data_IF_425351438771
#
_entry.id   IF_425351438771
#
_cell.length_a   1.000
_cell.length_b   1.000
_cell.length_c   1.000
_cell.angle_alpha   90.00
_cell.angle_beta   90.00
_cell.angle_gamma   90.00
#
_symmetry.space_group_name_H-M   'P 1'
#
loop_
_entity.id
_entity.type
_entity.pdbx_description
1 polymer ?
#
# COMPACT_ATOMS: atom_id res chain seq x y z
N UNK A 1 -9.07 39.03 22.61
CA UNK A 1 -7.63 38.94 23.23
C UNK A 1 -6.92 38.38 21.82
N UNK A 2 -5.83 39.44 21.66
CA UNK A 2 -5.16 39.31 20.38
C UNK A 2 -4.01 38.25 20.75
N UNK A 3 -4.07 37.24 19.64
CA UNK A 3 -3.17 36.13 19.64
C UNK A 3 -1.83 36.54 18.72
N UNK A 4 -1.05 37.04 19.72
CA UNK A 4 0.58 37.24 19.65
C UNK A 4 1.04 36.00 19.20
N UNK A 5 1.08 35.63 18.00
CA UNK A 5 1.74 34.57 17.22
C UNK A 5 3.45 34.66 18.22
N UNK A 6 3.85 33.94 18.91
CA UNK A 6 4.86 33.57 19.40
C UNK A 6 6.01 33.60 18.65
N UNK A 7 6.81 34.47 17.86
CA UNK A 7 7.70 34.30 16.87
C UNK A 7 8.98 33.24 17.71
N UNK A 8 9.03 33.11 18.70
CA UNK A 8 10.02 32.02 19.48
C UNK A 8 9.75 30.65 18.63
N UNK A 9 10.39 30.40 17.77
CA UNK A 9 11.00 28.67 17.70
C UNK A 9 10.51 27.53 18.44
N UNK A 10 10.00 26.81 18.28
CA UNK A 10 9.56 25.61 19.15
C UNK A 10 9.96 24.24 18.24
N UNK A 11 11.03 23.53 19.60
CA UNK A 11 11.55 22.28 19.41
C UNK A 11 9.97 21.16 19.14
N UNK A 12 10.11 20.28 17.73
CA UNK A 12 9.28 19.65 17.48
C UNK A 12 9.88 17.99 17.11
N UNK A 13 9.30 17.08 17.85
CA UNK A 13 9.73 15.44 17.36
C UNK A 13 8.88 15.53 16.36
N UNK A 14 9.89 15.07 15.37
CA UNK A 14 10.14 15.30 13.77
C UNK A 14 9.71 13.68 13.68
N UNK A 15 10.48 12.49 14.08
CA UNK A 15 10.26 11.16 14.09
C UNK A 15 10.93 10.24 15.20
N UNK A 16 10.64 9.25 15.64
CA UNK A 16 10.80 8.40 16.16
C UNK A 16 11.95 7.02 15.45
N UNK A 17 12.47 6.62 15.39
CA UNK A 17 13.53 5.60 15.09
C UNK A 17 14.23 4.25 15.69
N UNK A 18 13.25 3.64 15.51
CA UNK A 18 13.60 2.20 16.46
C UNK A 18 14.86 1.20 16.09
N UNK A 19 15.78 0.86 16.72
CA UNK A 19 16.81 -0.48 16.24
C UNK A 19 16.80 -1.64 16.40
N UNK A 20 16.03 -1.98 17.74
CA UNK A 20 15.92 -3.02 18.38
C UNK A 20 14.05 -3.57 18.78
N UNK A 21 14.19 -3.95 19.77
CA UNK A 21 12.76 -4.53 20.12
C UNK A 21 11.42 -3.47 20.37
N UNK A 22 11.70 -2.42 20.45
CA UNK A 22 11.08 -1.85 20.93
C UNK A 22 10.16 -0.59 19.79
N UNK A 23 9.16 -0.82 19.81
CA UNK A 23 7.78 0.12 18.81
C UNK A 23 8.68 1.77 19.03
N UNK A 24 8.31 2.33 17.90
CA UNK A 24 8.57 4.28 17.76
C UNK A 24 7.95 4.64 19.08
N UNK A 25 6.75 4.06 19.19
CA UNK A 25 6.18 4.69 20.42
C UNK A 25 6.41 4.63 21.94
N UNK A 26 6.72 3.51 22.21
CA UNK A 26 7.62 3.31 23.39
C UNK A 26 9.12 3.48 23.33
N UNK A 27 9.95 3.88 22.36
CA UNK A 27 11.12 4.37 21.96
C UNK A 27 10.88 5.97 22.85
N UNK A 28 9.80 6.66 22.04
CA UNK A 28 9.09 8.02 21.99
C UNK A 28 9.31 8.32 23.89
N UNK A 29 7.98 6.97 24.51
CA UNK A 29 8.01 6.96 25.65
C UNK A 29 9.47 7.21 26.66
N UNK A 30 10.62 5.92 26.47
CA UNK A 30 11.38 6.02 26.86
C UNK A 30 12.21 7.69 26.54
N UNK A 31 12.22 8.06 25.60
CA UNK A 31 13.28 9.32 25.47
C UNK A 31 12.20 10.67 26.54
N UNK A 32 11.10 10.74 26.27
CA UNK A 32 9.72 11.51 27.04
C UNK A 32 10.28 11.01 28.87
N UNK A 33 11.18 10.27 29.21
CA UNK A 33 11.11 10.24 30.43
C UNK A 33 11.99 11.71 31.09
N UNK A 34 11.42 12.16 31.59
CA UNK A 34 11.79 13.86 32.32
C UNK A 34 11.17 13.72 33.76
N UNK A 35 12.26 14.84 34.36
CA UNK A 35 11.52 15.04 35.92
C UNK A 35 10.11 16.00 35.90
N UNK A 36 9.68 15.47 37.03
CA UNK A 36 8.38 16.01 37.30
C UNK A 36 8.08 17.52 36.82
N UNK A 37 9.19 18.28 37.40
CA UNK A 37 8.60 20.02 37.28
C UNK A 37 10.12 20.34 35.91
N UNK A 38 10.19 19.45 35.14
CA UNK A 38 11.61 20.10 33.65
C UNK A 38 10.74 20.92 33.21
N UNK A 39 11.41 21.64 32.78
CA UNK A 39 10.77 23.07 31.81
C UNK A 39 11.73 22.95 30.79
N UNK A 40 12.61 21.82 30.45
CA UNK A 40 13.45 21.63 29.24
C UNK A 40 12.52 21.90 27.94
N UNK A 41 13.04 22.68 26.59
CA UNK A 41 11.80 22.26 25.82
C UNK A 41 12.38 21.10 24.97
N UNK A 42 12.79 20.14 24.77
CA UNK A 42 13.32 19.45 24.55
C UNK A 42 12.57 18.30 25.18
N UNK A 43 12.57 18.45 26.82
CA UNK A 43 11.12 17.44 27.39
C UNK A 43 9.90 17.97 27.09
N UNK A 44 9.72 19.01 27.10
CA UNK A 44 8.13 19.83 26.62
C UNK A 44 7.57 19.31 25.74
N UNK A 45 8.69 19.13 24.03
CA UNK A 45 8.36 18.60 22.97
C UNK A 45 8.15 17.02 23.09
N UNK A 46 8.91 16.31 23.60
CA UNK A 46 9.01 14.97 23.90
C UNK A 46 7.50 14.47 24.45
N UNK A 47 7.37 15.09 25.81
CA UNK A 47 5.77 15.33 26.19
C UNK A 47 4.97 15.30 25.25
N UNK A 48 4.79 16.58 24.76
CA UNK A 48 3.85 17.03 23.81
C UNK A 48 3.78 15.92 22.43
N UNK A 49 4.77 15.66 22.13
CA UNK A 49 4.70 14.02 20.91
C UNK A 49 3.93 13.20 21.26
N UNK A 50 4.67 12.67 22.43
CA UNK A 50 3.94 11.77 22.89
C UNK A 50 2.34 11.52 23.53
N UNK A 51 2.05 12.23 23.99
CA UNK A 51 0.63 12.58 24.27
C UNK A 51 0.00 12.98 22.87
N UNK A 52 -0.12 13.82 21.89
CA UNK A 52 -0.76 13.55 20.61
C UNK A 52 -0.16 11.84 19.84
N UNK A 53 0.91 11.68 19.67
CA UNK A 53 1.00 10.54 19.01
C UNK A 53 0.82 8.73 19.32
N UNK A 54 0.55 8.75 21.23
CA UNK A 54 0.65 7.76 21.17
C UNK A 54 -0.31 7.87 23.19
N UNK A 55 -1.45 8.44 22.61
CA UNK A 55 -2.22 9.06 23.87
C UNK A 55 -2.68 7.46 24.84
N UNK A 56 -2.29 6.30 24.11
CA UNK A 56 -2.15 5.43 25.44
C UNK A 56 -1.63 5.24 26.27
N UNK A 57 -0.07 5.79 26.14
CA UNK A 57 0.43 5.74 26.80
C UNK A 57 1.14 6.75 27.81
N UNK A 58 0.67 6.43 28.85
CA UNK A 58 1.16 7.56 30.21
C UNK A 58 2.39 7.63 30.14
N UNK A 59 2.81 8.91 30.04
CA UNK A 59 4.44 9.53 30.26
C UNK A 59 4.52 9.67 31.36
N UNK A 60 6.00 8.83 32.17
CA UNK A 60 6.29 8.73 32.98
C UNK A 60 7.13 9.61 33.70
N UNK A 61 6.97 10.79 34.85
CA UNK A 61 7.88 11.59 35.12
C UNK A 61 8.42 11.04 36.47
N UNK A 62 9.69 11.25 36.49
CA UNK A 62 10.92 10.71 37.68
C UNK A 62 10.75 12.09 38.71
N UNK A 63 10.97 11.60 40.21
CA UNK A 63 11.92 12.48 41.07
C UNK A 63 13.39 12.87 40.21
N UNK A 64 13.33 14.27 40.61
CA UNK A 64 14.71 15.13 40.17
C UNK A 64 15.91 14.47 40.63
N UNK A 65 16.41 13.61 41.60
CA UNK A 65 16.96 13.32 42.07
C UNK A 65 17.17 11.83 41.84
N UNK A 66 16.28 11.09 40.67
CA UNK A 66 16.51 9.61 39.96
C UNK A 66 16.64 10.07 38.43
N UNK A 67 16.71 11.55 38.04
CA UNK A 67 17.28 12.05 37.00
C UNK A 67 18.97 12.29 36.73
N UNK A 68 19.47 12.57 36.40
CA UNK A 68 21.28 12.69 36.13
C UNK A 68 21.09 13.16 34.93
N UNK A 69 21.17 14.49 34.47
CA UNK A 69 20.98 15.66 33.52
C UNK A 69 22.43 15.24 32.75
N UNK A 70 22.26 16.10 31.69
CA UNK A 70 23.50 16.12 30.77
C UNK A 70 24.29 17.11 31.07
N UNK A 71 25.93 16.57 31.28
CA UNK A 71 26.82 17.89 31.60
C UNK A 71 27.72 17.99 30.63
N UNK A 72 28.81 19.44 30.36
CA UNK A 72 29.50 19.50 29.34
C UNK A 72 30.39 18.60 29.04
N UNK A 73 31.08 17.62 30.62
CA UNK A 73 31.54 16.38 30.50
C UNK A 73 31.12 14.71 29.93
N UNK A 74 29.98 14.85 29.97
CA UNK A 74 29.14 14.07 29.64
C UNK A 74 27.69 14.30 28.66
N UNK A 75 27.66 14.57 27.50
CA UNK A 75 26.70 15.03 26.90
C UNK A 75 25.30 13.82 26.40
N UNK A 76 25.12 13.08 27.53
CA UNK A 76 23.95 12.43 27.62
C UNK A 76 23.47 12.42 29.28
N UNK A 77 21.93 12.32 29.35
CA UNK A 77 21.47 12.08 30.66
C UNK A 77 21.21 10.64 31.82
N UNK A 78 20.93 10.41 32.57
CA UNK A 78 20.96 8.95 32.88
C UNK A 78 19.30 9.09 33.70
N UNK A 79 18.20 8.10 33.75
CA UNK A 79 17.39 8.27 34.84
C UNK A 79 17.15 6.78 34.94
N UNK A 80 16.45 6.31 35.93
CA UNK A 80 16.26 4.92 36.39
C UNK A 80 14.73 5.06 36.36
N UNK A 81 14.30 4.17 35.75
CA UNK A 81 12.66 3.82 35.81
C UNK A 81 12.14 2.46 36.03
N UNK A 82 11.71 2.13 37.18
CA UNK A 82 11.11 1.08 37.30
C UNK A 82 9.64 0.67 37.30
N UNK A 83 9.68 -0.40 36.34
CA UNK A 83 8.24 -1.28 35.96
C UNK A 83 7.84 -0.47 34.57
N UNK A 84 9.25 -0.19 33.75
CA UNK A 84 8.87 0.23 32.78
C UNK A 84 8.76 -0.92 31.48
N UNK A 85 7.53 -0.88 30.48
CA UNK A 85 6.71 -1.54 29.92
C UNK A 85 7.52 -2.14 28.83
N UNK A 86 8.45 -2.62 28.89
CA UNK A 86 9.37 -3.27 27.78
C UNK A 86 8.74 -5.04 27.53
N UNK A 87 8.28 -5.19 26.07
CA UNK A 87 7.37 -6.07 25.94
C UNK A 87 6.30 -6.20 26.66
N UNK A 88 5.70 -7.61 27.17
CA UNK A 88 4.78 -8.25 27.88
C UNK A 88 5.15 -8.39 29.47
N UNK A 89 6.11 -7.83 30.02
CA UNK A 89 6.66 -8.26 31.31
C UNK A 89 7.66 -6.83 31.75
N UNK A 90 6.70 -5.92 32.49
CA UNK A 90 7.48 -4.55 32.89
C UNK A 90 8.53 -5.19 33.43
N UNK A 91 9.88 -4.04 33.64
CA UNK A 91 11.18 -4.28 33.88
C UNK A 91 11.26 -2.62 34.25
N UNK A 92 12.75 -3.11 35.08
CA UNK A 92 13.75 -1.82 35.50
C UNK A 92 14.57 -1.88 35.02
N UNK A 93 14.82 -0.34 34.19
CA UNK A 93 15.86 -0.10 33.03
C UNK A 93 16.26 1.19 33.90
N UNK A 94 17.43 1.29 33.21
CA UNK A 94 18.44 2.86 33.21
C UNK A 94 18.21 2.80 31.73
N UNK A 95 17.95 4.25 31.79
CA UNK A 95 17.26 4.79 30.09
C UNK A 95 18.67 5.74 30.04
N UNK A 96 19.46 5.74 29.26
CA UNK A 96 20.37 6.80 29.08
C UNK A 96 20.03 7.83 27.35
N UNK A 97 19.99 8.79 27.60
CA UNK A 97 19.96 9.91 26.56
C UNK A 97 20.61 10.87 25.73
N UNK A 98 21.06 11.01 25.15
CA UNK A 98 21.74 12.19 24.79
C UNK A 98 22.50 12.22 23.32
N UNK A 99 23.53 12.85 23.20
CA UNK A 99 24.04 12.80 21.60
C UNK A 99 24.54 11.64 21.28
N UNK A 100 24.45 11.02 19.93
CA UNK A 100 24.75 10.42 19.11
C UNK A 100 25.79 9.85 19.72
N UNK A 101 27.13 10.79 19.61
CA UNK A 101 28.38 9.77 19.44
C UNK A 101 28.82 9.76 20.58
N UNK A 102 28.18 9.97 21.94
CA UNK A 102 28.20 9.68 23.70
C UNK A 102 27.61 8.36 23.66
N UNK A 103 26.35 8.11 23.58
CA UNK A 103 25.42 6.78 22.96
C UNK A 103 26.67 5.97 22.74
N UNK A 104 26.74 5.98 21.22
CA UNK A 104 27.25 5.09 20.74
C UNK A 104 28.65 4.27 21.31
N UNK A 105 29.22 5.36 21.93
CA UNK A 105 30.48 5.09 22.80
C UNK A 105 30.38 4.65 24.07
N UNK A 106 29.07 4.44 24.31
CA UNK A 106 28.82 3.86 25.75
C UNK A 106 27.60 2.80 25.67
N UNK A 107 26.88 2.45 24.48
CA UNK A 107 26.40 1.78 24.66
C UNK A 107 26.50 0.41 23.01
N UNK A 108 26.52 -0.95 23.61
CA UNK A 108 26.41 -1.65 22.29
C UNK A 108 25.65 -1.65 21.27
N UNK A 109 26.08 -2.18 20.23
CA UNK A 109 24.93 -2.07 19.08
C UNK A 109 25.95 -3.32 17.54
N UNK A 110 25.11 -4.12 17.50
CA UNK A 110 25.10 -4.93 16.35
C UNK A 110 25.68 -4.22 15.12
N UNK A 111 26.39 -4.43 14.23
CA UNK A 111 27.87 -3.85 13.03
C UNK A 111 26.06 -4.24 12.33
N UNK A 112 25.21 -4.94 11.62
CA UNK A 112 24.28 -4.20 10.69
C UNK A 112 23.17 -3.55 11.38
N UNK A 113 22.53 -3.14 12.52
CA UNK A 113 21.97 -2.27 13.30
C UNK A 113 22.83 -0.81 13.49
N UNK A 114 24.37 -1.12 13.75
CA UNK A 114 24.88 0.15 13.35
C UNK A 114 24.80 0.94 12.04
N UNK A 115 24.84 0.29 11.15
CA UNK A 115 25.54 1.11 9.57
C UNK A 115 23.76 0.98 9.66
N UNK A 116 22.24 0.72 9.77
CA UNK A 116 21.55 1.29 9.69
C UNK A 116 20.80 2.47 10.38
N UNK A 117 21.26 2.64 12.06
CA UNK A 117 21.20 3.58 12.63
C UNK A 117 21.83 4.20 12.21
N UNK A 118 23.13 4.19 11.97
CA UNK A 118 24.09 5.83 11.56
C UNK A 118 23.37 6.25 9.96
N UNK A 119 22.78 5.31 8.87
CA UNK A 119 22.56 6.19 7.70
C UNK A 119 21.26 6.66 7.89
N UNK A 120 20.05 6.04 8.94
CA UNK A 120 19.22 6.58 9.02
C UNK A 120 19.66 8.09 9.51
N UNK A 121 20.27 8.14 10.90
CA UNK A 121 19.89 9.50 11.62
C UNK A 121 20.59 10.44 10.88
N UNK A 122 21.74 10.15 9.28
CA UNK A 122 22.43 10.75 8.75
C UNK A 122 21.55 11.38 7.41
N UNK A 123 20.47 10.62 7.60
CA UNK A 123 19.58 11.43 6.65
C UNK A 123 18.45 12.49 7.23
N UNK A 124 18.53 11.84 8.60
CA UNK A 124 17.55 13.32 9.44
C UNK A 124 18.75 14.49 9.25
N UNK A 125 19.79 14.25 9.70
CA UNK A 125 20.91 15.27 9.89
C UNK A 125 20.94 16.36 8.03
N UNK A 126 21.07 15.77 7.48
CA UNK A 126 20.86 16.10 6.29
C UNK A 126 19.96 17.40 5.99
N UNK A 127 18.59 16.73 6.29
CA UNK A 127 17.62 17.81 6.40
C UNK A 127 17.17 18.87 7.52
N UNK A 128 18.28 18.95 8.13
CA UNK A 128 18.57 19.85 9.35
C UNK A 128 17.85 19.32 11.07
N UNK A 129 17.71 18.08 10.61
CA UNK A 129 17.21 17.36 11.93
C UNK A 129 18.13 17.32 13.05
N UNK A 130 18.01 17.18 14.41
CA UNK A 130 18.88 16.63 15.73
C UNK A 130 18.26 15.70 16.07
N UNK A 131 19.31 14.33 16.03
CA UNK A 131 18.78 12.99 16.61
C UNK A 131 19.87 13.25 17.77
N UNK A 132 18.27 12.66 18.95
CA UNK A 132 18.52 12.30 20.39
C UNK A 132 19.09 10.58 20.15
N UNK A 133 19.72 10.05 20.84
CA UNK A 133 20.09 8.74 20.50
C UNK A 133 19.17 8.56 22.23
N UNK A 134 19.08 7.25 22.04
CA UNK A 134 18.26 6.47 22.73
C UNK A 134 19.12 5.12 23.02
N UNK A 135 19.54 4.89 24.70
CA UNK A 135 20.03 3.60 25.07
C UNK A 135 19.32 2.86 26.20
N UNK A 136 19.31 1.69 26.60
CA UNK A 136 18.89 1.35 27.77
C UNK A 136 19.46 -0.10 28.69
N UNK A 137 19.75 -0.35 30.07
CA UNK A 137 20.23 -0.75 30.20
C UNK A 137 19.02 -1.70 31.23
N UNK A 138 18.80 -3.18 31.21
CA UNK A 138 18.26 -3.89 32.54
C UNK A 138 19.00 -3.70 33.68
N UNK A 139 18.00 -3.60 34.81
CA UNK A 139 18.84 -3.77 35.72
C UNK A 139 18.04 -4.60 36.66
N UNK A 140 19.31 -5.68 37.65
CA UNK A 140 18.84 -6.81 37.98
C UNK A 140 18.20 -6.28 39.57
N UNK A 141 17.60 -7.66 40.66
CA UNK A 141 16.90 -7.54 41.41
C UNK A 141 17.96 -6.66 42.75
N UNK A 142 19.34 -7.28 42.47
CA UNK A 142 20.42 -6.40 42.94
C UNK A 142 20.95 -5.14 43.29
N UNK A 143 20.23 -4.09 42.16
CA UNK A 143 20.62 -3.10 41.99
C UNK A 143 21.72 -2.73 40.42
N UNK A 144 21.86 -3.69 40.13
CA UNK A 144 23.14 -3.68 39.24
C UNK A 144 22.81 -3.55 37.91
N UNK A 145 23.19 -2.34 37.15
CA UNK A 145 23.00 -1.98 36.25
C UNK A 145 23.54 -2.85 34.81
N UNK A 146 22.97 -3.75 34.00
CA UNK A 146 23.85 -4.66 32.94
C UNK A 146 24.00 -3.27 31.77
N UNK A 147 24.21 -4.24 30.91
CA UNK A 147 24.99 -3.55 29.63
C UNK A 147 23.38 -3.15 28.92
N UNK A 148 24.30 -1.76 28.31
CA UNK A 148 23.59 -0.40 27.51
C UNK A 148 23.52 -0.98 26.22
N UNK A 149 22.19 -1.38 25.59
CA UNK A 149 21.88 -1.34 24.34
C UNK A 149 21.37 0.14 23.15
N UNK A 150 21.79 0.45 22.53
CA UNK A 150 20.84 1.25 21.90
C UNK A 150 19.89 0.82 21.39
N UNK A 151 18.61 1.84 22.24
CA UNK A 151 17.22 1.25 20.98
C UNK A 151 16.84 2.23 19.93
N UNK A 152 17.28 3.51 19.80
CA UNK A 152 17.41 3.93 18.70
C UNK A 152 17.24 5.61 18.73
N UNK A 153 17.04 6.64 18.05
CA UNK A 153 17.24 7.75 18.30
C UNK A 153 15.86 8.38 18.01
N UNK A 154 15.25 9.62 18.41
CA UNK A 154 14.27 10.73 18.38
C UNK A 154 14.87 11.94 17.31
N UNK A 155 14.71 12.09 16.39
CA UNK A 155 15.41 12.89 15.41
C UNK A 155 13.78 14.47 15.50
N UNK A 156 14.47 15.43 16.06
CA UNK A 156 14.11 16.74 16.60
C UNK A 156 13.93 17.89 15.47
N UNK A 157 13.54 18.98 15.35
CA UNK A 157 13.06 20.18 14.84
C UNK A 157 12.86 21.52 14.90
N UNK A 158 13.60 22.53 14.85
CA UNK A 158 13.36 24.09 15.09
C UNK A 158 12.04 23.90 14.18
N UNK A 159 11.07 25.10 14.71
CA UNK A 159 9.91 24.78 13.75
C UNK A 159 9.09 26.41 13.96
N UNK A 160 8.51 27.11 13.42
CA UNK A 160 7.69 27.84 13.77
C UNK A 160 6.44 27.77 14.44
N UNK A 161 5.42 27.93 15.99
CA UNK A 161 4.58 27.27 16.20
C UNK A 161 3.39 26.91 15.25
N UNK A 162 2.88 28.13 14.59
CA UNK A 162 1.96 27.93 13.52
C UNK A 162 2.01 26.86 12.27
N UNK A 163 3.35 26.24 12.12
CA UNK A 163 3.65 25.54 10.93
C UNK A 163 3.46 24.15 12.23
N UNK A 164 3.71 24.38 13.67
CA UNK A 164 3.97 22.87 14.46
C UNK A 164 2.36 22.20 14.75
N UNK A 165 1.40 23.72 14.92
CA UNK A 165 -0.10 23.49 14.86
C UNK A 165 -0.89 22.78 13.64
N UNK A 166 -0.18 23.19 12.40
CA UNK A 166 -0.72 22.79 11.43
C UNK A 166 -0.25 20.96 10.47
N UNK A 167 1.01 20.47 11.72
CA UNK A 167 1.53 19.32 11.32
C UNK A 167 0.80 18.58 12.90
N UNK A 168 0.93 18.83 14.07
CA UNK A 168 0.32 18.16 14.96
C UNK A 168 -1.53 17.28 14.90
N UNK A 169 -2.08 18.27 13.99
CA UNK A 169 -3.14 17.41 13.59
C UNK A 169 -3.04 16.33 12.92
N UNK A 170 -1.77 16.06 11.91
CA UNK A 170 -1.78 14.75 11.10
C UNK A 170 -0.86 14.23 11.81
N UNK A 171 -1.03 13.06 13.08
CA UNK A 171 -0.35 12.08 13.71
C UNK A 171 0.76 11.17 12.67
N UNK A 172 1.92 11.02 12.52
CA UNK A 172 2.47 10.04 11.17
C UNK A 172 2.28 9.19 11.32
N UNK A 173 2.03 8.69 12.51
CA UNK A 173 1.99 6.81 13.17
C UNK A 173 0.63 6.83 12.61
N UNK A 174 -0.51 7.48 12.40
CA UNK A 174 -1.94 6.97 13.01
C UNK A 174 -2.26 6.42 11.39
N UNK A 175 -2.65 5.31 10.84
CA UNK A 175 -2.65 4.75 9.85
C UNK A 175 -4.34 5.14 9.27
N UNK A 176 -4.43 6.09 8.51
CA UNK A 176 -5.88 6.42 7.62
C UNK A 176 -6.06 5.46 6.67
N UNK A 177 -7.55 5.05 7.04
CA UNK A 177 -8.44 4.22 5.83
C UNK A 177 -8.49 5.31 4.92
N UNK A 178 -8.20 5.23 3.73
CA UNK A 178 -8.38 5.89 2.38
C UNK A 178 -9.32 4.76 1.68
N UNK A 179 -10.77 5.12 1.38
CA UNK A 179 -11.88 4.22 0.57
C UNK A 179 -11.58 4.48 -1.13
N UNK A 180 -10.84 4.10 -1.30
CA UNK A 180 -9.83 3.83 -2.93
C UNK A 180 -10.73 3.38 -3.83
N UNK A 181 -11.57 2.36 -3.64
CA UNK A 181 -12.23 1.50 -4.26
C UNK A 181 -14.09 1.53 -4.12
N UNK A 182 -14.66 2.29 -5.06
CA UNK A 182 -16.11 1.86 -4.76
C UNK A 182 -16.49 0.99 -4.79
N UNK A 183 -17.87 1.01 -4.16
CA UNK A 183 -18.86 -0.84 -4.07
C UNK A 183 -18.88 -1.51 -5.64
N UNK A 184 -18.96 -0.38 -6.24
CA UNK A 184 -20.22 -0.48 -7.76
C UNK A 184 -18.34 -0.98 -8.31
N UNK A 185 -17.00 -0.52 -8.19
CA UNK A 185 -16.21 -0.60 -8.96
C UNK A 185 -15.69 -2.41 -8.54
N UNK A 186 -15.57 -2.00 -7.08
CA UNK A 186 -15.80 -3.93 -6.73
C UNK A 186 -16.34 -5.19 -7.22
N UNK A 187 -18.16 -4.98 -7.12
CA UNK A 187 -19.25 -5.52 -7.85
C UNK A 187 -18.50 -5.71 -9.18
N UNK A 188 -18.03 -4.64 -10.31
CA UNK A 188 -17.77 -5.22 -11.70
C UNK A 188 -16.60 -5.51 -11.58
N UNK A 189 -16.02 -5.66 -11.01
CA UNK A 189 -14.38 -6.65 -11.42
C UNK A 189 -15.08 -7.82 -10.68
N UNK A 190 -15.56 -8.20 -9.78
CA UNK A 190 -15.73 -9.93 -9.02
C UNK A 190 -16.58 -10.13 -10.15
N UNK A 191 -17.97 -9.66 -10.61
CA UNK A 191 -18.63 -9.97 -11.73
C UNK A 191 -17.93 -10.50 -12.96
N UNK A 192 -17.18 -9.40 -13.19
CA UNK A 192 -16.45 -9.99 -14.62
C UNK A 192 -15.03 -11.20 -14.45
N UNK A 193 -14.55 -11.40 -13.11
CA UNK A 193 -13.85 -12.52 -12.64
C UNK A 193 -14.57 -13.96 -12.68
N UNK A 194 -15.65 -13.55 -12.60
CA UNK A 194 -16.87 -14.90 -12.07
C UNK A 194 -17.31 -15.03 -13.72
N UNK A 195 -17.57 -14.26 -14.80
CA UNK A 195 -18.10 -14.46 -15.94
C UNK A 195 -16.66 -14.78 -16.74
N UNK A 196 -15.89 -14.09 -16.62
CA UNK A 196 -14.72 -15.04 -17.28
C UNK A 196 -14.21 -15.85 -17.22
N UNK A 197 -14.36 -16.40 -15.74
CA UNK A 197 -13.57 -17.69 -15.64
C UNK A 197 -15.23 -19.07 -15.78
N UNK A 198 -16.56 -18.72 -15.94
CA UNK A 198 -17.59 -19.44 -16.55
C UNK A 198 -17.63 -19.48 -17.86
N UNK A 199 -16.84 -18.32 -18.86
CA UNK A 199 -17.13 -18.64 -20.24
C UNK A 199 -16.00 -19.01 -20.58
N UNK A 200 -14.88 -18.99 -19.58
CA UNK A 200 -13.72 -19.54 -20.38
C UNK A 200 -13.75 -21.41 -20.18
N UNK A 201 -14.07 -21.57 -18.85
CA UNK A 201 -14.36 -23.59 -18.99
C UNK A 201 -14.96 -23.61 -19.65
N UNK A 202 -16.47 -23.29 -20.00
CA UNK A 202 -17.52 -23.54 -21.01
C UNK A 202 -17.07 -23.03 -22.60
N UNK A 203 -16.09 -22.08 -23.01
CA UNK A 203 -15.48 -22.37 -24.13
C UNK A 203 -14.58 -23.05 -24.72
N UNK A 204 -13.81 -23.22 -23.26
CA UNK A 204 -12.62 -24.69 -23.88
C UNK A 204 -13.30 -25.73 -24.04
N UNK A 205 -14.77 -26.20 -23.26
CA UNK A 205 -15.13 -27.93 -23.65
C UNK A 205 -16.08 -27.22 -24.80
N UNK A 206 -16.25 -26.34 -24.81
CA UNK A 206 -17.39 -26.08 -26.75
C UNK A 206 -15.87 -26.50 -28.09
N UNK A 207 -15.04 -25.66 -27.16
CA UNK A 207 -13.42 -26.12 -28.31
C UNK A 207 -13.00 -27.35 -28.65
N UNK A 208 -12.92 -28.36 -27.38
CA UNK A 208 -12.48 -29.83 -27.18
C UNK A 208 -13.33 -30.17 -26.08
N UNK A 209 -13.79 -30.91 -26.85
CA UNK A 209 -15.08 -31.62 -25.44
C UNK A 209 -14.82 -32.80 -24.51
N UNK A 210 -13.67 -32.42 -23.87
CA UNK A 210 -12.96 -33.36 -23.45
C UNK A 210 -13.72 -34.59 -22.14
N UNK A 211 -15.02 -34.03 -21.84
CA UNK A 211 -15.56 -35.40 -21.35
C UNK A 211 -17.35 -35.33 -21.65
N UNK A 212 -17.95 -36.34 -21.20
CA UNK A 212 -19.21 -37.19 -21.35
C UNK A 212 -19.00 -37.63 -23.19
N UNK A 213 -20.20 -37.89 -23.65
CA UNK A 213 -20.59 -39.20 -25.03
C UNK A 213 -19.95 -38.34 -25.73
N UNK A 214 -19.08 -38.59 -26.29
CA UNK A 214 -18.42 -38.13 -27.85
C UNK A 214 -19.72 -38.48 -28.69
N UNK A 215 -19.72 -37.38 -29.53
CA UNK A 215 -21.25 -37.60 -30.99
C UNK A 215 -20.49 -39.12 -31.80
N UNK A 216 -19.33 -39.50 -31.29
CA UNK A 216 -19.03 -41.12 -32.10
C UNK A 216 -19.37 -42.10 -31.13
N UNK A 217 -19.43 -42.07 -30.19
CA UNK A 217 -19.99 -42.98 -29.30
C UNK A 217 -21.83 -43.62 -29.41
N UNK A 218 -22.69 -42.96 -29.72
CA UNK A 218 -23.79 -43.85 -30.25
C UNK A 218 -25.24 -42.60 -30.41
N UNK A 219 -26.50 -43.04 -31.21
CA UNK A 219 -27.21 -42.03 -31.44
C UNK A 219 -27.66 -41.11 -30.23
N UNK A 220 -27.68 -41.83 -28.81
CA UNK A 220 -28.49 -41.22 -27.73
C UNK A 220 -27.72 -41.01 -26.82
N UNK A 221 -26.40 -39.69 -27.09
CA UNK A 221 -25.31 -38.47 -26.51
C UNK A 221 -25.91 -37.79 -25.85
N UNK A 222 -27.59 -37.31 -25.32
CA UNK A 222 -27.73 -36.64 -24.53
C UNK A 222 -27.38 -35.02 -25.28
N UNK A 223 -27.78 -34.19 -23.76
CA UNK A 223 -27.71 -32.49 -24.48
C UNK A 223 -26.78 -31.93 -23.75
N UNK A 224 -25.76 -32.28 -22.98
CA UNK A 224 -24.84 -31.72 -22.57
C UNK A 224 -23.92 -30.75 -23.10
N UNK A 225 -23.24 -30.98 -24.51
CA UNK A 225 -22.99 -29.76 -24.87
C UNK A 225 -24.37 -28.55 -25.22
N UNK A 226 -25.54 -29.20 -24.99
CA UNK A 226 -26.35 -28.04 -25.61
C UNK A 226 -26.72 -26.86 -23.95
N UNK A 227 -26.39 -27.84 -22.62
CA UNK A 227 -26.41 -27.09 -21.44
C UNK A 227 -25.10 -26.65 -21.09
N UNK A 228 -23.90 -26.68 -21.94
CA UNK A 228 -22.46 -25.65 -21.94
C UNK A 228 -22.59 -24.65 -22.39
N UNK A 229 -23.18 -24.94 -23.98
CA UNK A 229 -23.46 -23.50 -25.16
C UNK A 229 -24.46 -22.70 -24.44
N UNK A 230 -25.45 -23.23 -23.78
CA UNK A 230 -26.48 -21.91 -23.03
C UNK A 230 -26.13 -21.22 -21.81
N UNK A 231 -25.12 -22.20 -21.23
CA UNK A 231 -24.21 -21.47 -19.63
C UNK A 231 -22.92 -20.13 -20.40
N UNK A 232 -22.32 -20.95 -21.73
CA UNK A 232 -21.64 -20.01 -22.24
C UNK A 232 -22.48 -18.54 -22.78
N UNK A 233 -23.33 -19.16 -23.63
CA UNK A 233 -24.18 -17.35 -24.42
C UNK A 233 -24.89 -16.61 -22.85
N UNK A 234 -25.24 -17.17 -22.28
CA UNK A 234 -25.93 -16.51 -20.87
C UNK A 234 -24.96 -15.93 -20.13
N UNK A 235 -23.74 -16.14 -19.90
CA UNK A 235 -22.53 -15.56 -19.35
C UNK A 235 -22.19 -14.61 -20.32
N UNK A 236 -22.16 -15.12 -21.41
CA UNK A 236 -21.56 -13.87 -22.07
C UNK A 236 -22.55 -12.68 -22.72
N UNK A 237 -24.24 -13.14 -22.53
CA UNK A 237 -24.58 -11.84 -22.16
C UNK A 237 -24.65 -10.96 -21.41
N UNK A 238 -24.58 -11.41 -19.61
CA UNK A 238 -24.45 -10.77 -18.81
C UNK A 238 -23.12 -10.42 -18.35
N UNK A 239 -22.00 -10.79 -19.49
CA UNK A 239 -20.45 -10.04 -19.85
C UNK A 239 -20.57 -8.79 -20.48
N UNK A 240 -21.70 -8.86 -21.69
CA UNK A 240 -21.73 -7.74 -22.34
C UNK A 240 -22.26 -6.70 -21.28
N UNK A 241 -23.74 -7.01 -20.89
CA UNK A 241 -24.56 -6.25 -20.10
C UNK A 241 -23.46 -5.27 -18.91
N UNK A 242 -22.67 -6.21 -18.26
CA UNK A 242 -21.58 -5.34 -17.20
C UNK A 242 -20.16 -4.16 -17.94
N UNK A 243 -20.09 -4.90 -19.74
CA UNK A 243 -19.32 -4.19 -20.53
C UNK A 243 -19.91 -3.11 -21.05
N UNK A 244 -21.06 -3.25 -20.68
CA UNK A 244 -22.15 -1.71 -21.57
C UNK A 244 -22.18 -1.06 -20.12
N UNK A 245 -22.64 -1.17 -18.95
CA UNK A 245 -22.57 -0.83 -17.87
C UNK A 245 -21.44 0.14 -17.08
N UNK A 246 -20.20 -0.83 -17.80
CA UNK A 246 -18.87 -0.28 -17.27
C UNK A 246 -18.39 1.00 -18.36
N UNK A 247 -18.72 0.65 -19.49
CA UNK A 247 -18.81 2.03 -20.64
C UNK A 247 -19.47 3.03 -20.33
N UNK A 248 -21.08 2.88 -20.01
CA UNK A 248 -21.87 4.15 -19.09
C UNK A 248 -20.98 4.97 -18.35
N UNK A 249 -20.64 4.23 -17.23
CA UNK A 249 -19.89 4.66 -16.14
C UNK A 249 -18.59 5.63 -16.02
N UNK A 250 -17.76 5.06 -17.18
CA UNK A 250 -16.52 5.43 -17.63
C UNK A 250 -16.95 7.22 -17.77
N UNK A 251 -18.29 7.72 -18.41
CA UNK A 251 -18.85 9.18 -18.96
C UNK A 251 -19.55 9.28 -17.66
N UNK A 252 -20.07 8.68 -16.80
CA UNK A 252 -21.35 9.74 -16.00
C UNK A 252 -20.54 9.80 -14.65
N UNK A 253 -19.27 8.68 -14.29
CA UNK A 253 -19.39 8.07 -12.93
C UNK A 253 -18.34 9.85 -12.18
N UNK A 254 -18.75 9.91 -11.19
CA UNK A 254 -17.78 10.88 -10.21
C UNK A 254 -16.90 10.63 -9.60
N UNK A 255 -16.57 9.20 -9.56
CA UNK A 255 -15.12 8.90 -9.06
C UNK A 255 -14.34 8.94 -9.95
N UNK A 256 -13.21 9.12 -9.68
CA UNK A 256 -12.15 9.81 -10.49
C UNK A 256 -12.27 8.01 -11.01
N UNK A 257 -11.52 6.77 -10.58
CA UNK A 257 -11.34 6.16 -11.02
C UNK A 257 -12.22 5.36 -11.94
N UNK A 258 -13.28 5.72 -11.98
CA UNK A 258 -14.31 5.14 -13.09
C UNK A 258 -14.56 5.79 -14.06
N UNK A 259 -13.56 6.46 -14.34
CA UNK A 259 -13.55 7.61 -15.41
C UNK A 259 -12.67 7.17 -17.17
N UNK A 260 -12.80 7.32 -18.15
CA UNK A 260 -12.10 7.14 -18.47
C UNK A 260 -10.08 7.49 -19.25
N UNK A 261 -10.37 8.60 -18.73
CA UNK A 261 -9.17 9.67 -18.21
C UNK A 261 -8.29 8.73 -17.38
N UNK A 262 -8.46 7.74 -16.66
CA UNK A 262 -7.88 6.95 -15.93
C UNK A 262 -7.45 5.56 -16.39
N UNK A 263 -7.92 5.59 -17.68
CA UNK A 263 -7.03 4.00 -18.71
C UNK A 263 -6.49 4.52 -19.65
N UNK A 264 -5.86 6.10 -19.64
CA UNK A 264 -4.78 6.72 -20.39
C UNK A 264 -3.52 7.32 -19.60
N UNK A 265 -2.69 6.35 -19.71
CA UNK A 265 -1.63 6.81 -18.63
C UNK A 265 -0.65 7.98 -18.87
N UNK A 266 -0.89 8.47 -20.62
CA UNK A 266 -0.19 9.17 -21.28
C UNK A 266 -0.71 10.81 -21.08
N UNK A 267 -1.21 11.48 -20.26
CA UNK A 267 -1.93 12.82 -20.73
C UNK A 267 -0.78 14.14 -20.12
N UNK A 268 0.08 13.64 -20.05
CA UNK A 268 1.67 15.22 -19.55
C UNK A 268 3.26 14.39 -20.16
N UNK A 269 3.78 15.51 -20.39
CA UNK A 269 5.34 14.96 -20.45
C UNK A 269 6.09 14.48 -19.03
N UNK A 270 5.30 14.97 -17.94
CA UNK A 270 5.69 14.60 -16.77
C UNK A 270 5.68 12.77 -16.80
N UNK A 271 4.19 12.62 -16.81
CA UNK A 271 3.68 11.37 -17.05
C UNK A 271 5.02 9.92 -17.76
N UNK A 272 5.12 10.70 -19.11
CA UNK A 272 6.18 9.80 -19.76
C UNK A 272 7.19 9.40 -19.16
N UNK A 273 7.75 10.64 -18.25
CA UNK A 273 9.05 10.32 -17.37
C UNK A 273 9.15 10.03 -16.63
N UNK A 274 7.75 9.88 -15.66
CA UNK A 274 7.67 8.49 -14.86
C UNK A 274 7.09 7.19 -14.95
N UNK A 275 6.70 7.25 -16.44
CA UNK A 275 6.65 5.90 -17.06
C UNK A 275 8.08 5.24 -17.12
N UNK A 276 9.04 6.12 -17.75
CA UNK A 276 10.30 5.67 -18.05
C UNK A 276 10.84 5.61 -17.26
N UNK A 277 10.69 6.07 -15.61
CA UNK A 277 11.28 6.09 -14.36
C UNK A 277 10.32 4.66 -13.91
N UNK A 278 9.42 4.05 -13.67
CA UNK A 278 9.13 2.89 -13.48
C UNK A 278 9.91 1.51 -14.43
N UNK A 279 9.69 1.70 -15.52
CA UNK A 279 10.61 0.78 -16.64
C UNK A 279 11.92 0.66 -16.41
N UNK A 280 12.52 1.50 -16.08
CA UNK A 280 14.02 1.53 -15.23
C UNK A 280 13.90 0.38 -13.84
N UNK A 281 13.20 0.97 -13.04
CA UNK A 281 13.01 -0.11 -11.38
C UNK A 281 12.77 -1.48 -12.20
N UNK A 282 12.05 -1.29 -12.41
CA UNK A 282 11.52 -2.89 -13.04
C UNK A 282 12.72 -3.29 -13.95
N UNK A 283 13.74 -2.80 -14.58
CA UNK A 283 14.69 -3.91 -15.66
C UNK A 283 15.82 -3.51 -14.16
N UNK A 284 15.35 -3.35 -12.93
CA UNK A 284 17.06 -2.86 -12.29
C UNK A 284 17.84 -2.05 -12.54
N UNK A 285 17.34 -1.23 -13.05
CA UNK A 285 18.57 0.29 -13.42
C UNK A 285 18.09 1.01 -12.20
N UNK A 286 17.56 0.81 -11.18
CA UNK A 286 17.15 1.84 -10.35
C UNK A 286 16.62 1.06 -8.78
N UNK A 287 16.93 1.91 -7.91
CA UNK A 287 17.28 0.92 -6.62
C UNK A 287 15.62 1.44 -5.90
N UNK A 288 15.13 2.31 -6.01
CA UNK A 288 13.99 2.91 -5.26
C UNK A 288 12.79 2.88 -6.25
N UNK A 289 11.74 2.90 -6.25
CA UNK A 289 10.67 2.89 -7.36
C UNK A 289 9.49 3.81 -6.89
N UNK A 290 8.91 4.65 -7.44
CA UNK A 290 7.86 5.80 -7.49
C UNK A 290 6.68 5.04 -6.25
N UNK A 291 6.32 5.83 -5.37
CA UNK A 291 5.16 5.29 -4.79
C UNK A 291 3.80 5.65 -5.38
N UNK A 292 2.98 5.03 -6.00
CA UNK A 292 1.74 4.70 -6.86
C UNK A 292 0.76 4.29 -5.82
N UNK A 293 -0.58 5.21 -5.46
CA UNK A 293 -2.03 4.81 -4.76
C UNK A 293 -2.66 3.73 -5.51
N UNK A 294 -3.00 4.14 -6.75
CA UNK A 294 -3.90 3.46 -7.39
C UNK A 294 -3.14 2.36 -8.54
N UNK A 295 -2.17 2.93 -9.39
CA UNK A 295 -2.07 1.97 -10.42
C UNK A 295 -0.79 2.97 -10.99
N UNK A 296 0.09 2.21 -11.19
CA UNK A 296 1.05 2.36 -12.28
C UNK A 296 1.20 2.44 -13.45
N UNK A 297 1.72 3.46 -14.11
CA UNK A 297 1.79 3.46 -15.82
C UNK A 297 1.95 2.35 -16.22
N UNK A 298 2.83 1.37 -16.09
CA UNK A 298 2.98 0.06 -16.72
C UNK A 298 1.59 -0.54 -16.72
N UNK A 299 1.10 -1.18 -15.58
CA UNK A 299 -0.30 -1.40 -15.08
C UNK A 299 -1.55 -0.62 -15.84
N UNK A 300 -1.60 0.69 -16.11
CA UNK A 300 -2.77 1.23 -16.56
C UNK A 300 -2.76 1.05 -18.30
N UNK A 301 -1.81 0.49 -18.90
CA UNK A 301 -0.91 0.26 -20.39
C UNK A 301 -1.46 -1.57 -20.25
N UNK A 302 -1.15 -1.98 -19.40
CA UNK A 302 -2.08 -3.31 -19.63
C UNK A 302 -3.37 -3.47 -19.33
N UNK A 303 -3.93 -2.74 -18.68
CA UNK A 303 -5.39 -2.64 -18.20
C UNK A 303 -6.11 -2.50 -19.70
N UNK A 304 -5.45 -1.10 -20.90
CA UNK A 304 -6.08 -0.46 -21.36
C UNK A 304 -6.14 -1.72 -22.52
N UNK A 305 -4.97 -2.36 -22.92
CA UNK A 305 -4.62 -3.45 -23.60
C UNK A 305 -6.17 -4.74 -23.37
N UNK A 306 -5.90 -4.93 -22.10
CA UNK A 306 -6.80 -5.96 -21.85
C UNK A 306 -8.07 -5.52 -22.47
N UNK A 307 -8.75 -4.40 -21.82
CA UNK A 307 -9.74 -3.88 -22.09
C UNK A 307 -10.13 -4.08 -23.79
N UNK A 308 -9.19 -3.89 -24.75
CA UNK A 308 -9.41 -3.98 -25.88
C UNK A 308 -9.18 -5.27 -26.48
N UNK A 309 -8.62 -6.61 -25.67
CA UNK A 309 -8.69 -7.50 -25.91
C UNK A 309 -10.03 -8.28 -25.66
N UNK A 310 -10.72 -7.35 -24.53
CA UNK A 310 -11.90 -7.69 -23.86
C UNK A 310 -13.42 -7.58 -24.94
N UNK A 311 -13.19 -6.38 -25.37
CA UNK A 311 -13.64 -6.05 -26.44
C UNK A 311 -13.79 -6.89 -27.78
N UNK A 312 -12.53 -6.95 -28.17
CA UNK A 312 -12.59 -7.88 -29.26
C UNK A 312 -13.21 -9.41 -29.04
N UNK A 313 -13.09 -9.87 -27.97
CA UNK A 313 -13.77 -11.44 -27.84
C UNK A 313 -15.34 -10.83 -27.20
N UNK A 314 -15.80 -9.84 -27.09
CA UNK A 314 -17.28 -9.44 -26.89
C UNK A 314 -17.94 -9.31 -28.35
N UNK A 315 -17.16 -8.73 -29.22
CA UNK A 315 -17.25 -8.88 -30.47
C UNK A 315 -17.63 -10.03 -31.29
N UNK A 316 -16.11 -11.08 -31.45
CA UNK A 316 -16.30 -12.67 -32.15
C UNK A 316 -16.94 -13.13 -31.64
N UNK A 317 -17.03 -13.23 -30.30
CA UNK A 317 -18.63 -14.09 -29.73
C UNK A 317 -19.71 -13.87 -30.33
N UNK A 318 -20.31 -12.47 -30.32
CA UNK A 318 -21.64 -11.60 -31.02
C UNK A 318 -21.39 -12.42 -32.62
N UNK A 319 -20.26 -12.06 -33.11
CA UNK A 319 -20.04 -12.21 -34.38
C UNK A 319 -20.41 -13.99 -35.14
N UNK A 320 -19.93 -14.93 -34.05
CA UNK A 320 -20.17 -16.33 -33.94
C UNK A 320 -21.95 -16.78 -33.94
N UNK A 321 -22.09 -16.13 -32.56
CA UNK A 321 -23.68 -15.99 -32.43
C UNK A 321 -24.94 -15.86 -33.18
N UNK A 322 -24.16 -14.65 -34.31
CA UNK A 322 -24.95 -14.30 -35.28
C UNK A 322 -25.84 -14.93 -36.10
N UNK A 323 -24.38 -16.31 -36.65
CA UNK A 323 -24.56 -17.13 -37.41
C UNK A 323 -26.46 -18.38 -37.43
N UNK A 324 -26.66 -18.42 -35.91
CA UNK A 324 -28.03 -19.02 -36.07
C UNK A 324 -29.53 -18.32 -36.65
N UNK A 325 -29.45 -17.29 -37.07
CA UNK A 325 -30.43 -16.54 -37.63
C UNK A 325 -30.19 -15.73 -38.64
N UNK A 326 -29.72 -16.25 -39.91
CA UNK A 326 -29.35 -15.61 -40.66
C UNK A 326 -30.44 -14.91 -41.74
N UNK A 327 -32.11 -15.03 -41.19
CA UNK A 327 -32.76 -14.76 -41.91
C UNK A 327 -33.39 -12.81 -41.67
N UNK A 328 -32.86 -12.82 -40.59
CA UNK A 328 -33.21 -11.35 -40.32
C UNK A 328 -31.90 -10.48 -40.02
N UNK A 329 -32.05 -9.18 -40.37
CA UNK A 329 -31.46 -8.26 -40.95
C UNK A 329 -29.91 -7.97 -40.05
N UNK A 330 -30.48 -7.61 -38.79
CA UNK A 330 -29.47 -7.27 -37.52
C UNK A 330 -28.54 -8.23 -37.51
N UNK A 331 -28.68 -9.55 -37.42
CA UNK A 331 -28.00 -10.74 -37.62
C UNK A 331 -26.85 -10.55 -38.55
N UNK A 332 -27.65 -11.03 -40.02
CA UNK A 332 -26.71 -10.66 -41.17
C UNK A 332 -25.76 -9.54 -40.83
N UNK A 333 -25.74 -8.37 -40.66
CA UNK A 333 -24.85 -7.10 -40.40
C UNK A 333 -23.70 -7.55 -39.27
N UNK A 334 -24.55 -8.34 -38.18
CA UNK A 334 -23.49 -8.39 -37.29
C UNK A 334 -23.02 -9.49 -37.73
N UNK A 335 -23.10 -10.43 -38.55
CA UNK A 335 -22.35 -11.78 -38.85
C UNK A 335 -20.94 -11.22 -39.97
N UNK A 336 -21.17 -10.17 -40.35
CA UNK A 336 -20.74 -9.87 -42.19
C UNK A 336 -18.80 -9.73 -41.89
N UNK A 337 -18.33 -10.06 -40.91
CA UNK A 337 -16.57 -9.63 -40.26
C UNK A 337 -16.51 -11.00 -41.06
N UNK A 338 -17.71 -12.31 -40.76
CA UNK A 338 -17.01 -13.56 -41.44
C UNK A 338 -16.54 -13.46 -43.09
N UNK A 339 -17.63 -12.78 -43.79
CA UNK A 339 -17.35 -13.05 -45.16
C UNK A 339 -16.27 -12.41 -45.54
N UNK A 340 -15.40 -11.67 -44.60
CA UNK A 340 -14.27 -11.16 -45.31
C UNK A 340 -13.00 -12.04 -44.21
N UNK A 341 -13.26 -12.52 -43.29
CA UNK A 341 -12.01 -13.50 -42.59
C UNK A 341 -11.97 -14.85 -42.42
N UNK A 342 -13.66 -15.53 -42.43
CA UNK A 342 -13.68 -16.79 -42.02
C UNK A 342 -14.60 -17.41 -41.05
N UNK A 343 -15.33 -18.46 -40.72
CA UNK A 343 -15.58 -19.18 -39.72
C UNK A 343 -14.54 -19.39 -39.00
N UNK A 344 -13.07 -20.49 -39.24
CA UNK A 344 -12.29 -20.65 -38.58
C UNK A 344 -11.42 -19.29 -38.29
N UNK A 345 -10.95 -18.25 -38.93
CA UNK A 345 -10.36 -17.56 -38.12
C UNK A 345 -11.09 -16.75 -37.58
N UNK A 346 -12.60 -16.45 -37.28
CA UNK A 346 -13.12 -15.93 -35.68
C UNK A 346 -12.81 -17.03 -34.61
N UNK A 347 -13.16 -18.14 -34.90
CA UNK A 347 -13.32 -18.96 -33.95
C UNK A 347 -11.30 -18.94 -33.28
N UNK A 348 -10.83 -19.02 -33.89
CA UNK A 348 -9.48 -19.06 -33.82
C UNK A 348 -8.54 -17.89 -33.04
N UNK A 349 -9.44 -16.51 -33.77
CA UNK A 349 -9.10 -15.14 -32.75
C UNK A 349 -9.80 -15.41 -31.04
N UNK A 350 -11.35 -15.74 -31.02
CA UNK A 350 -11.68 -16.20 -29.90
C UNK A 350 -10.81 -16.82 -29.22
N UNK A 351 -10.51 -17.89 -29.73
CA UNK A 351 -9.90 -18.56 -28.78
C UNK A 351 -8.47 -18.31 -27.86
N UNK A 352 -7.93 -17.71 -29.25
CA UNK A 352 -6.65 -17.38 -28.90
C UNK A 352 -6.86 -16.37 -27.65
N UNK A 353 -7.74 -15.60 -27.58
CA UNK A 353 -8.08 -14.19 -26.50
C UNK A 353 -8.25 -15.00 -25.39
N UNK A 354 -8.87 -15.92 -25.32
CA UNK A 354 -9.35 -16.76 -24.10
C UNK A 354 -7.82 -17.47 -23.61
N UNK A 355 -7.18 -17.80 -23.87
CA UNK A 355 -6.07 -18.37 -23.73
C UNK A 355 -4.78 -16.88 -23.18
N UNK A 356 -4.72 -16.01 -23.49
CA UNK A 356 -4.06 -14.69 -23.28
C UNK A 356 -4.37 -13.86 -22.16
N UNK A 357 -6.16 -14.15 -21.90
CA UNK A 357 -7.17 -13.91 -21.06
C UNK A 357 -6.10 -14.85 -19.71
N UNK A 358 -6.32 -16.40 -19.65
CA UNK A 358 -5.89 -16.87 -18.50
C UNK A 358 -4.47 -16.47 -18.19
N UNK A 359 -3.32 -15.88 -18.87
CA UNK A 359 -1.66 -15.61 -19.11
C UNK A 359 -2.33 -15.03 -18.43
N UNK A 360 -2.53 -14.16 -18.27
CA UNK A 360 -3.14 -12.51 -18.00
C UNK A 360 -3.96 -12.91 -17.00
N UNK A 361 -4.53 -13.37 -15.91
CA UNK A 361 -5.40 -13.90 -14.66
C UNK A 361 -4.31 -14.86 -13.84
N UNK A 362 -3.06 -15.30 -14.34
CA UNK A 362 -2.48 -15.94 -13.48
C UNK A 362 -1.75 -15.15 -13.08
N UNK A 363 -1.26 -14.15 -14.27
CA UNK A 363 0.22 -13.15 -13.57
C UNK A 363 -0.67 -11.70 -12.76
N UNK A 364 -2.15 -12.08 -13.01
CA UNK A 364 -2.80 -10.56 -12.23
C UNK A 364 -2.82 -11.40 -10.81
N UNK A 365 -2.77 -12.09 -10.58
CA UNK A 365 -2.95 -12.78 -8.96
C UNK A 365 -1.29 -12.94 -8.28
N UNK A 366 -0.54 -13.75 -9.09
CA UNK A 366 0.51 -13.70 -8.52
C UNK A 366 1.18 -12.25 -8.34
N UNK A 367 0.80 -11.31 -9.02
CA UNK A 367 1.13 -10.11 -8.88
C UNK A 367 0.94 -9.21 -7.75
N UNK A 368 -0.73 -9.63 -8.06
CA UNK A 368 -1.38 -8.84 -6.38
C UNK A 368 -0.85 -9.66 -5.29
N UNK A 369 -0.77 -11.14 -5.35
CA UNK A 369 -0.54 -11.45 -4.24
C UNK A 369 1.14 -11.01 -3.65
N UNK A 370 1.82 -10.31 -4.63
CA UNK A 370 3.15 -10.69 -3.94
C UNK A 370 3.29 -9.61 -3.75
N UNK A 371 2.63 -8.15 -4.09
CA UNK A 371 2.81 -6.75 -3.90
C UNK A 371 1.67 -6.67 -2.21
N UNK A 372 1.17 -7.44 -1.80
CA UNK A 372 0.20 -7.32 -0.59
C UNK A 372 1.47 -7.80 0.19
N UNK A 373 2.12 -9.01 0.19
CA UNK A 373 3.38 -10.04 0.97
C UNK A 373 4.21 -8.78 1.32
N UNK A 374 4.83 -8.36 -0.49
CA UNK A 374 6.02 -7.65 0.07
C UNK A 374 5.61 -6.27 0.51
N UNK A 375 4.90 -5.20 -0.05
CA UNK A 375 4.94 -4.01 0.17
C UNK A 375 4.21 -3.44 1.27
N UNK A 376 3.45 -4.27 1.99
CA UNK A 376 1.71 -4.10 2.93
C UNK A 376 0.87 -3.31 2.16
N UNK A 377 1.04 -2.92 0.92
CA UNK A 377 -0.11 -2.45 0.56
C UNK A 377 -1.50 -2.40 0.59
N UNK A 378 -2.29 -3.85 0.94
CA UNK A 378 -3.25 -4.55 1.27
C UNK A 378 -4.05 -4.27 -0.13
N UNK A 379 -3.46 -4.49 -0.96
CA UNK A 379 -3.73 -4.28 -2.73
C UNK A 379 -5.45 -5.58 -3.19
N UNK A 380 -5.00 -6.66 -2.45
CA UNK A 380 -5.84 -7.60 -2.71
C UNK A 380 -7.53 -7.56 -1.49
N UNK A 381 -6.60 -7.11 0.16
CA UNK A 381 -7.45 -6.65 0.84
C UNK A 381 -8.40 -5.17 0.64
N UNK A 382 -7.94 -4.56 -0.07
CA UNK A 382 -8.89 -3.10 -0.70
C UNK A 382 -9.70 -3.60 -1.74
N UNK A 383 -9.82 -4.85 -2.36
CA UNK A 383 -10.31 -5.18 -3.45
C UNK A 383 -11.18 -5.54 -2.97
N UNK A 384 -11.20 -6.20 -1.71
CA UNK A 384 -12.73 -6.80 -1.19
C UNK A 384 -13.51 -5.55 0.18
N UNK A 385 -12.30 -5.46 0.68
CA UNK A 385 -13.00 -4.19 1.55
C UNK A 385 -13.67 -2.79 0.97
N UNK A 386 -12.67 -2.16 -0.20
CA UNK A 386 -12.72 -1.18 -0.63
C UNK A 386 -11.64 0.23 0.27
N UNK A 387 -10.77 -0.37 0.76
CA UNK A 387 -9.99 0.43 1.86
C UNK A 387 -8.55 0.45 1.68
N UNK A 388 -7.41 1.05 1.44
CA UNK A 388 -6.39 0.84 1.78
C UNK A 388 -5.65 1.19 3.15
N UNK A 389 -5.10 1.00 3.98
CA UNK A 389 -4.35 1.10 4.88
C UNK A 389 -3.12 2.29 4.93
N UNK A 390 -3.05 3.59 4.85
CA UNK A 390 -2.06 4.23 4.71
C UNK A 390 -1.57 4.81 5.60
N UNK A 391 -0.26 5.09 6.15
CA UNK A 391 0.58 6.06 6.85
C UNK A 391 0.45 7.60 6.55
N UNK A 392 -0.13 8.10 7.91
CA UNK A 392 -0.81 9.96 7.67
C UNK A 392 0.54 10.62 7.11
N UNK A 393 0.77 11.46 6.21
CA UNK A 393 1.91 11.75 5.60
C UNK A 393 2.36 10.74 4.60
N UNK A 394 2.01 10.15 3.99
CA UNK A 394 2.33 9.45 2.78
C UNK A 394 1.89 10.15 1.56
N UNK A 395 3.03 10.46 0.65
CA UNK A 395 3.24 11.29 -0.61
C UNK A 395 2.86 10.27 -1.73
N UNK A 396 1.90 9.84 -2.02
CA UNK A 396 1.85 8.71 -3.07
C UNK A 396 1.55 10.04 -4.54
N UNK A 397 2.40 9.36 -5.94
CA UNK A 397 2.72 10.41 -6.76
C UNK A 397 1.20 10.60 -7.11
N UNK A 398 0.54 10.00 -7.38
CA UNK A 398 -1.06 10.03 -7.73
C UNK A 398 -2.71 10.42 -7.33
N UNK A 399 -1.89 10.68 -5.59
CA UNK A 399 -3.25 11.29 -5.19
C UNK A 399 -2.58 12.55 -3.63
N UNK A 400 -3.18 13.22 -3.43
CA UNK A 400 -2.47 14.20 -2.29
C UNK A 400 -1.68 13.70 -1.10
N UNK A 401 -1.16 14.51 -0.55
CA UNK A 401 -0.44 14.15 0.67
C UNK A 401 -1.69 13.80 2.08
N UNK A 402 -1.06 12.66 2.32
CA UNK A 402 -2.44 11.95 3.29
C UNK A 402 -2.05 12.45 4.18
N UNK A 403 -3.35 13.22 4.87
CA UNK A 403 -3.36 14.12 6.12
C UNK A 403 -4.01 13.55 7.39
#
# INVERSE_FOLDING_TARGET
MTNVASSQRVIRVARAYSVRKLSPGRLLAMAAVAPIDSEDPVDVALHASLRVNRPDIVPIRVPADEFSPAIPKRKYSLVRVDDFPVEDVPKNVMIMRGDMESILAKATISREERTLFIRNADVMRMSGQRCLAIASAEIAEDGTVGEFFVEGFVAMVLEKPSQVAKKFSSNPNEWVRINIWSATLRFQHWANMALIVIMSMSGYYIMNPFFGPAAETGPDVGYLMGWVRLIHYVSAYLWLGLGFSRLVLSFTAKDRQLRWRTLWPLNSHEDVKRLWGTIQYYLFLKKEGPLYLAHNPLQQFAYTGIYVMCLIQMLSGIVLYGLYNQTNWFWVIVAYPMHWMGVSTIRMIHALIMFVLWSFVIVHVYLATRADALERHGGVSSMVNGGVWLRRGAKPVDAPEIG
#
